data_IF_805554596884
#
_entry.id   IF_805554596884
#
_cell.length_a   1.000
_cell.length_b   1.000
_cell.length_c   1.000
_cell.angle_alpha   90.00
_cell.angle_beta   90.00
_cell.angle_gamma   90.00
#
_symmetry.space_group_name_H-M   'P 1'
#
loop_
_entity.id
_entity.type
_entity.pdbx_description
1 polymer ?
#
# COMPACT_ATOMS: atom_id res chain seq x y z
N UNK A 1 -5.63 11.51 25.48
CA UNK A 1 -5.66 9.96 26.19
C UNK A 1 -7.24 10.21 27.11
N UNK A 2 -7.84 11.38 27.32
CA UNK A 2 -8.82 11.66 28.38
C UNK A 2 -10.02 11.14 27.73
N UNK A 3 -9.84 10.85 26.35
CA UNK A 3 -11.81 10.34 25.59
C UNK A 3 -11.54 9.42 24.54
N UNK A 4 -10.49 8.40 24.27
CA UNK A 4 -10.75 7.26 24.18
C UNK A 4 -9.76 5.73 24.40
N UNK A 5 -10.16 4.44 25.23
CA UNK A 5 -9.55 3.41 25.75
C UNK A 5 -7.95 3.28 25.03
N UNK A 6 -7.94 3.19 23.81
CA UNK A 6 -7.22 3.05 23.14
C UNK A 6 -7.12 3.88 21.71
N UNK A 7 -5.58 3.65 20.82
CA UNK A 7 -5.58 4.63 19.61
C UNK A 7 -4.80 3.55 19.00
N UNK A 8 -5.44 3.48 17.22
CA UNK A 8 -4.98 2.45 16.77
C UNK A 8 -4.16 3.54 15.45
N UNK A 9 -2.94 2.71 15.22
CA UNK A 9 -1.99 3.71 13.97
C UNK A 9 -1.52 2.88 13.12
N UNK A 10 -1.83 2.68 12.02
CA UNK A 10 -1.75 2.19 10.71
C UNK A 10 -1.04 3.04 9.96
N UNK A 11 0.34 2.54 9.53
CA UNK A 11 1.63 3.25 8.85
C UNK A 11 2.15 2.63 7.97
N UNK A 12 2.17 3.10 6.78
CA UNK A 12 2.34 2.66 5.29
C UNK A 12 3.93 2.18 5.27
N UNK A 13 4.80 1.43 4.86
CA UNK A 13 6.29 0.86 4.39
C UNK A 13 7.17 1.71 4.42
N UNK A 14 6.62 2.80 3.58
CA UNK A 14 7.28 3.58 2.95
C UNK A 14 7.00 5.54 3.23
N UNK A 15 6.59 5.28 4.63
CA UNK A 15 5.80 6.52 5.40
C UNK A 15 7.56 6.86 5.92
N UNK A 16 7.31 8.10 5.38
CA UNK A 16 8.44 9.29 6.26
C UNK A 16 8.55 10.36 6.69
N UNK A 17 9.35 10.81 7.60
CA UNK A 17 9.18 12.01 8.15
C UNK A 17 9.30 13.18 7.19
N UNK A 18 8.23 14.32 7.29
CA UNK A 18 8.55 15.39 6.70
C UNK A 18 10.34 16.14 6.61
N UNK A 19 10.49 15.77 5.34
CA UNK A 19 12.02 16.76 5.16
C UNK A 19 12.90 15.73 5.40
N UNK A 20 12.43 14.37 5.94
CA UNK A 20 13.56 13.44 6.45
C UNK A 20 13.57 12.05 5.04
N UNK A 21 14.68 11.12 5.57
CA UNK A 21 14.76 10.24 4.51
C UNK A 21 14.07 8.98 4.78
N UNK A 22 14.03 7.66 3.53
CA UNK A 22 13.20 6.55 3.92
C UNK A 22 13.91 5.54 5.40
N UNK A 23 13.26 5.09 5.95
CA UNK A 23 13.83 4.10 6.86
C UNK A 23 14.51 2.80 6.34
N UNK A 24 15.88 3.00 5.65
CA UNK A 24 16.13 1.58 5.17
C UNK A 24 16.62 0.58 6.37
N UNK A 25 16.22 -0.25 6.40
CA UNK A 25 16.25 -1.49 7.28
C UNK A 25 17.95 -2.54 7.00
N UNK A 26 18.02 -2.12 5.15
CA UNK A 26 19.05 -3.66 4.84
C UNK A 26 18.94 -2.65 3.38
N UNK A 27 20.21 -2.98 2.82
CA UNK A 27 20.22 -3.36 1.52
C UNK A 27 20.79 -4.19 1.21
N UNK A 28 20.53 -4.68 -0.10
CA UNK A 28 21.05 -5.85 -0.93
C UNK A 28 21.21 -5.33 -2.22
N UNK A 29 22.34 -5.46 -2.24
CA UNK A 29 23.10 -5.39 -3.71
C UNK A 29 23.00 -5.60 -5.02
N UNK A 30 21.93 -6.52 -4.64
CA UNK A 30 22.23 -7.91 -5.94
C UNK A 30 20.49 -8.74 -6.05
N UNK A 31 19.76 -7.69 -5.52
CA UNK A 31 17.71 -7.46 -5.25
C UNK A 31 17.69 -6.70 -6.75
N UNK A 32 16.43 -7.30 -7.28
CA UNK A 32 15.88 -6.13 -7.85
C UNK A 32 15.33 -5.02 -7.17
N UNK A 33 14.71 -5.00 -5.88
CA UNK A 33 14.57 -4.43 -4.98
C UNK A 33 15.84 -4.10 -4.00
N UNK A 34 16.58 -3.20 -4.13
CA UNK A 34 17.67 -3.53 -3.27
C UNK A 34 17.67 -2.83 -1.85
N UNK A 35 16.50 -1.76 -1.83
CA UNK A 35 16.20 -1.19 -0.50
C UNK A 35 15.21 -1.57 0.34
N UNK A 36 15.46 -2.78 1.23
CA UNK A 36 13.85 -3.30 1.93
C UNK A 36 13.96 -2.20 3.30
N UNK A 37 12.59 -1.66 3.10
CA UNK A 37 11.97 -0.78 4.13
C UNK A 37 11.89 -1.54 5.46
N UNK A 38 11.78 -0.68 6.75
CA UNK A 38 10.76 -1.73 7.88
C UNK A 38 11.60 -0.45 9.27
N UNK A 39 11.13 -0.96 10.25
CA UNK A 39 10.96 -0.36 11.37
C UNK A 39 10.54 1.34 11.56
N UNK A 40 9.74 1.98 10.30
CA UNK A 40 8.96 2.92 10.86
C UNK A 40 8.33 3.24 11.60
N UNK A 41 7.39 2.23 11.78
CA UNK A 41 6.90 1.94 13.16
C UNK A 41 7.13 1.67 14.69
N UNK A 42 8.42 1.48 14.61
CA UNK A 42 9.26 1.71 15.68
C UNK A 42 9.86 2.68 16.23
N UNK A 43 10.45 3.56 14.62
CA UNK A 43 10.83 4.95 14.42
C UNK A 43 9.42 5.44 15.99
N UNK A 44 8.64 5.85 14.70
CA UNK A 44 7.37 6.51 15.42
C UNK A 44 6.40 6.27 16.65
N UNK A 45 7.02 4.88 17.34
CA UNK A 45 6.67 4.39 19.32
C UNK A 45 7.92 5.02 19.76
N UNK A 46 9.10 5.16 19.22
CA UNK A 46 10.34 5.88 20.03
C UNK A 46 10.02 7.19 20.19
N UNK A 47 9.38 7.89 18.71
CA UNK A 47 9.17 9.42 19.37
C UNK A 47 8.07 9.47 19.48
N UNK A 48 6.92 8.55 20.00
CA UNK A 48 5.47 8.84 20.49
C UNK A 48 5.52 8.82 21.92
N UNK A 49 6.44 8.09 22.34
CA UNK A 49 6.25 7.26 23.56
C UNK A 49 6.80 8.38 24.47
N UNK A 50 7.83 9.40 24.50
CA UNK A 50 7.60 10.86 25.92
C UNK A 50 6.61 11.49 25.91
N UNK A 51 5.61 11.63 24.95
CA UNK A 51 4.43 12.69 24.60
C UNK A 51 3.12 11.84 25.38
N UNK A 52 3.35 10.76 26.03
CA UNK A 52 2.05 9.56 26.37
C UNK A 52 2.48 9.16 27.58
N UNK A 53 1.45 9.24 28.29
CA UNK A 53 1.36 8.26 29.30
C UNK A 53 0.86 6.65 29.22
N UNK A 54 0.38 6.53 28.33
CA UNK A 54 -0.31 5.29 27.78
C UNK A 54 0.97 4.30 27.39
N UNK A 55 1.07 2.96 27.01
CA UNK A 55 2.21 2.30 26.59
C UNK A 55 1.72 2.07 24.75
N UNK A 56 2.77 2.81 24.42
CA UNK A 56 2.85 2.93 22.78
C UNK A 56 3.36 1.15 22.32
N UNK A 57 2.66 0.24 21.66
CA UNK A 57 2.92 -0.86 21.05
C UNK A 57 3.26 -0.95 19.51
N UNK A 58 4.26 -1.50 19.20
CA UNK A 58 4.04 -1.59 17.77
C UNK A 58 3.98 -2.98 17.29
N UNK A 59 3.58 -3.49 15.85
CA UNK A 59 3.35 -4.80 15.38
C UNK A 59 3.75 -4.71 13.75
N UNK A 60 4.75 -5.50 13.48
CA UNK A 60 5.01 -5.44 12.10
C UNK A 60 4.89 -7.01 11.37
N UNK A 61 3.49 -6.31 10.55
CA UNK A 61 2.71 -7.90 9.73
C UNK A 61 3.59 -8.50 8.99
N UNK A 62 4.35 -7.50 8.29
CA UNK A 62 5.75 -8.03 7.03
C UNK A 62 4.78 -9.21 6.02
N UNK A 63 5.63 -10.40 5.69
CA UNK A 63 5.34 -11.57 4.86
C UNK A 63 3.92 -11.89 5.56
N UNK A 64 3.24 -11.87 6.31
CA UNK A 64 1.79 -12.59 6.63
C UNK A 64 0.94 -11.60 5.70
N UNK A 65 1.07 -10.77 5.53
CA UNK A 65 0.03 -9.77 4.49
C UNK A 65 0.45 -10.45 2.95
N UNK A 66 1.53 -11.30 2.61
CA UNK A 66 1.43 -11.46 1.39
C UNK A 66 0.82 -12.96 1.17
N UNK A 67 0.81 -13.96 2.33
CA UNK A 67 0.42 -15.29 2.34
C UNK A 67 -1.41 -15.27 2.68
N UNK A 68 -1.61 -16.84 3.06
CA UNK A 68 -3.11 -16.96 3.17
C UNK A 68 -4.00 -17.13 1.75
N UNK A 69 -5.33 -17.90 1.89
CA UNK A 69 -5.86 -18.25 0.65
C UNK A 69 -6.74 -16.39 -0.03
N UNK A 70 -6.75 -16.59 -1.14
CA UNK A 70 -7.45 -15.54 -1.95
C UNK A 70 -8.45 -14.82 -1.20
N UNK A 71 -9.47 -13.84 -1.20
CA UNK A 71 -10.34 -13.77 -1.10
C UNK A 71 -11.37 -14.53 -2.50
N UNK A 72 -12.82 -14.58 -2.13
CA UNK A 72 -14.04 -15.00 -3.18
C UNK A 72 -13.27 -13.64 -4.49
N UNK A 73 -13.46 -12.39 -4.25
CA UNK A 73 -13.40 -11.84 -4.99
C UNK A 73 -11.79 -11.83 -5.73
N UNK A 74 -10.92 -11.92 -5.17
CA UNK A 74 -9.52 -12.18 -5.30
C UNK A 74 -9.62 -12.90 -7.04
N UNK A 75 -9.76 -14.25 -6.24
CA UNK A 75 -10.34 -15.34 -7.29
C UNK A 75 -10.74 -14.90 -8.22
N UNK A 76 -12.15 -14.17 -8.00
CA UNK A 76 -12.68 -13.87 -9.71
C UNK A 76 -12.02 -13.12 -10.14
N UNK A 77 -11.17 -11.75 -9.78
CA UNK A 77 -10.58 -10.84 -10.26
C UNK A 77 -9.18 -11.12 -10.78
N UNK A 78 -8.48 -12.16 -10.64
CA UNK A 78 -7.60 -13.62 -11.38
C UNK A 78 -8.15 -14.02 -12.31
N UNK A 79 -8.75 -14.69 -12.34
CA UNK A 79 -9.15 -15.23 -13.17
C UNK A 79 -9.82 -14.39 -14.58
N UNK A 80 -10.61 -13.03 -14.16
CA UNK A 80 -11.04 -12.19 -14.82
C UNK A 80 -9.92 -11.97 -16.16
N UNK A 81 -8.58 -11.34 -14.96
CA UNK A 81 -7.48 -10.98 -15.47
C UNK A 81 -6.35 -11.70 -16.59
N UNK A 82 -6.83 -13.11 -16.06
CA UNK A 82 -5.86 -14.37 -16.77
C UNK A 82 -6.76 -14.75 -18.52
N UNK A 83 -8.66 -14.54 -17.93
CA UNK A 83 -8.56 -14.88 -19.45
C UNK A 83 -9.25 -13.27 -20.27
N UNK A 84 -8.77 -12.39 -19.70
CA UNK A 84 -8.50 -10.98 -21.03
C UNK A 84 -7.46 -10.91 -21.29
N UNK A 85 -6.00 -11.48 -20.66
CA UNK A 85 -4.61 -11.47 -21.03
C UNK A 85 -4.64 -12.73 -22.21
N UNK A 86 -5.68 -13.52 -22.23
CA UNK A 86 -5.42 -14.68 -22.91
C UNK A 86 -6.06 -14.20 -24.44
N UNK A 87 -7.08 -13.93 -24.36
CA UNK A 87 -7.77 -12.77 -25.37
C UNK A 87 -7.02 -12.05 -25.91
N UNK A 88 -6.11 -11.24 -25.53
CA UNK A 88 -5.27 -10.27 -25.89
C UNK A 88 -4.14 -10.79 -26.61
N UNK A 89 -3.58 -12.25 -26.21
CA UNK A 89 -2.87 -12.99 -27.02
C UNK A 89 -3.17 -13.66 -28.28
N UNK A 90 -4.26 -14.15 -28.16
CA UNK A 90 -4.95 -14.71 -29.06
C UNK A 90 -5.37 -13.65 -30.49
N UNK A 91 -5.39 -12.20 -29.95
CA UNK A 91 -5.52 -11.47 -31.25
C UNK A 91 -4.29 -10.34 -31.49
N UNK A 92 -3.18 -11.52 -30.80
CA UNK A 92 -2.28 -10.59 -31.39
C UNK A 92 -1.54 -9.80 -30.58
N UNK A 93 -2.20 -8.93 -29.30
CA UNK A 93 -2.15 -7.76 -29.40
C UNK A 93 -1.30 -7.50 -28.09
N UNK A 94 0.32 -7.63 -28.13
CA UNK A 94 1.11 -7.77 -27.35
C UNK A 94 1.85 -6.70 -26.31
N UNK A 95 2.66 -6.67 -25.87
CA UNK A 95 3.18 -4.92 -24.32
C UNK A 95 1.73 -4.78 -24.11
N UNK A 96 0.98 -5.10 -23.63
CA UNK A 96 -0.39 -4.78 -22.88
C UNK A 96 -0.08 -5.34 -21.77
N UNK A 97 -1.02 -4.15 -20.65
CA UNK A 97 -1.15 -4.51 -18.98
C UNK A 97 -2.40 -4.67 -18.78
N UNK A 98 -3.19 -5.89 -18.45
CA UNK A 98 -4.70 -6.02 -18.13
C UNK A 98 -4.63 -4.79 -17.03
N UNK A 99 -5.99 -4.32 -16.49
CA UNK A 99 -6.51 -3.27 -16.28
C UNK A 99 -8.02 -3.60 -15.26
N UNK A 100 -8.15 -3.31 -14.07
CA UNK A 100 -9.61 -2.76 -13.52
C UNK A 100 -9.73 -1.05 -13.50
N UNK A 101 -10.41 -0.71 -14.45
CA UNK A 101 -11.05 0.51 -14.05
C UNK A 101 -12.41 0.77 -13.82
N UNK A 102 -13.25 1.36 -12.86
CA UNK A 102 -14.42 1.52 -12.30
C UNK A 102 -15.29 0.56 -12.72
N UNK A 103 -14.72 -0.87 -11.99
CA UNK A 103 -15.06 -2.19 -11.88
C UNK A 103 -15.16 -2.77 -13.60
N UNK A 104 -14.59 -2.24 -14.57
CA UNK A 104 -14.33 -2.82 -16.11
C UNK A 104 -12.93 -3.02 -16.23
N UNK A 105 -12.92 -4.20 -17.05
CA UNK A 105 -11.47 -5.54 -17.35
C UNK A 105 -11.14 -4.37 -18.79
N UNK A 106 -10.24 -3.96 -18.54
CA UNK A 106 -9.52 -3.43 -20.19
C UNK A 106 -7.87 -3.41 -19.85
N UNK A 107 -7.18 -2.97 -20.90
CA UNK A 107 -5.33 -3.46 -21.02
C UNK A 107 -5.07 -1.60 -21.50
N UNK A 108 -4.26 -1.43 -21.17
CA UNK A 108 -3.10 -0.12 -21.19
C UNK A 108 -1.93 -0.60 -22.12
N UNK A 109 -1.47 0.19 -22.68
CA UNK A 109 0.01 -0.48 -23.48
C UNK A 109 1.29 -0.10 -22.02
N UNK A 110 2.02 -1.02 -21.57
CA UNK A 110 2.66 -1.07 -20.57
C UNK A 110 3.80 0.29 -20.76
N UNK A 111 4.33 0.79 -21.59
CA UNK A 111 5.19 1.85 -21.85
C UNK A 111 4.45 3.07 -21.28
N UNK A 112 3.12 2.88 -21.46
CA UNK A 112 1.90 4.11 -20.14
C UNK A 112 2.46 4.22 -19.48
N UNK A 113 2.68 2.74 -18.33
CA UNK A 113 2.36 3.02 -17.08
C UNK A 113 3.89 2.50 -16.67
N UNK A 114 4.75 1.85 -17.18
CA UNK A 114 6.18 1.73 -16.60
C UNK A 114 6.52 3.06 -15.82
N UNK A 115 7.46 2.78 -14.89
CA UNK A 115 8.01 3.63 -14.07
C UNK A 115 6.84 4.65 -13.29
N UNK A 116 5.70 4.50 -13.39
CA UNK A 116 4.84 5.38 -12.87
C UNK A 116 4.59 4.64 -11.41
N UNK A 117 4.01 5.70 -10.50
CA UNK A 117 3.18 4.92 -9.76
C UNK A 117 1.52 5.52 -9.30
N UNK A 118 0.90 4.68 -9.32
CA UNK A 118 -0.72 5.42 -8.76
C UNK A 118 -0.30 5.50 -7.43
N UNK A 119 -0.44 6.97 -7.20
CA UNK A 119 -1.32 7.70 -5.65
C UNK A 119 -2.67 7.86 -5.57
N UNK A 120 -2.65 7.90 -4.48
CA UNK A 120 -3.99 8.25 -4.02
C UNK A 120 -4.45 9.92 -3.95
N UNK A 121 -5.41 10.67 -4.65
CA UNK A 121 -5.22 12.29 -5.00
C UNK A 121 -5.57 12.68 -3.19
N UNK A 122 -5.41 13.88 -2.85
CA UNK A 122 -5.71 14.54 -1.49
C UNK A 122 -7.13 14.51 -1.78
N UNK A 123 -7.92 14.73 -2.56
CA UNK A 123 -9.11 14.83 -2.84
C UNK A 123 -10.27 13.79 -3.25
N UNK A 124 -9.32 12.46 -3.17
CA UNK A 124 -10.06 11.67 -3.20
C UNK A 124 -11.60 11.25 -1.91
N UNK A 125 -12.57 10.49 -2.49
CA UNK A 125 -13.83 10.65 -1.47
C UNK A 125 -13.39 10.25 -0.55
N UNK A 126 -12.88 8.84 -0.58
CA UNK A 126 -12.06 7.62 0.59
C UNK A 126 -11.51 8.93 1.64
N UNK A 127 -10.66 9.71 1.37
CA UNK A 127 -10.31 10.27 2.40
C UNK A 127 -10.92 11.61 3.05
N UNK A 128 -11.86 12.59 2.29
CA UNK A 128 -12.66 12.71 2.44
C UNK A 128 -13.95 12.17 3.76
N UNK A 129 -13.90 10.75 2.95
CA UNK A 129 -14.58 9.72 3.93
C UNK A 129 -14.11 9.48 5.41
N UNK A 130 -12.58 9.34 5.37
CA UNK A 130 -11.77 8.99 6.82
C UNK A 130 -12.24 10.16 7.39
N UNK A 131 -11.71 11.49 7.15
CA UNK A 131 -11.58 12.56 8.06
C UNK A 131 -13.10 12.93 8.85
N UNK A 132 -14.07 12.59 7.57
CA UNK A 132 -15.69 12.63 8.31
C UNK A 132 -16.11 12.07 9.40
N UNK A 133 -15.72 10.64 9.37
CA UNK A 133 -15.52 9.41 10.68
C UNK A 133 -14.73 9.74 11.54
N UNK A 134 -14.00 10.76 12.04
CA UNK A 134 -12.73 11.58 12.35
C UNK A 134 -11.46 10.41 12.39
N UNK A 135 -11.12 10.20 11.35
CA UNK A 135 -9.56 9.53 11.10
C UNK A 135 -8.67 10.70 10.78
N UNK A 136 -7.89 10.68 11.73
CA UNK A 136 -6.52 11.74 11.31
C UNK A 136 -5.23 10.60 10.78
N UNK A 137 -5.35 11.29 9.35
CA UNK A 137 -4.27 11.00 8.33
C UNK A 137 -2.54 11.44 8.68
N UNK A 138 -2.12 12.12 9.38
CA UNK A 138 -1.13 12.67 9.88
C UNK A 138 -0.33 13.75 8.75
N UNK A 139 -1.33 14.24 8.25
CA UNK A 139 -0.58 15.89 7.41
C UNK A 139 -1.00 16.73 7.85
#
# INVERSE_FOLDING_TARGET
EKRQRYTIICIGEGAKQRGGSLTERERVAHSPDPVRLGGVGHVLRQQLQPHLKSEVRTTVLGHVQRGGDPTPFDRVLATRFGHHAAQLVIAGKFGRMVTLQDGRIGSVPIADVANTQRTVPPGHELITTARDIGVCLGD
#
